data_IF_843605639515
#
_entry.id   IF_843605639515
#
_cell.length_a   1.000
_cell.length_b   1.000
_cell.length_c   1.000
_cell.angle_alpha   90.00
_cell.angle_beta   90.00
_cell.angle_gamma   90.00
#
_symmetry.space_group_name_H-M   'P 1'
#
loop_
_entity.id
_entity.type
_entity.pdbx_description
1 polymer ?
#
# COMPACT_ATOMS: atom_id res chain seq x y z
N UNK A 1 -41.43 -37.23 -5.34
CA UNK A 1 -40.37 -37.56 -5.99
C UNK A 1 -40.23 -36.16 -7.01
N UNK A 2 -40.81 -35.86 -8.26
CA UNK A 2 -40.61 -34.83 -9.26
C UNK A 2 -40.56 -33.00 -9.19
N UNK A 3 -41.08 -33.06 -7.67
CA UNK A 3 -40.76 -31.48 -7.77
C UNK A 3 -39.18 -31.39 -7.03
N UNK A 4 -38.45 -32.50 -5.95
CA UNK A 4 -37.66 -32.27 -5.46
C UNK A 4 -36.79 -32.27 -6.93
N UNK A 5 -36.30 -32.90 -7.60
CA UNK A 5 -35.71 -32.94 -8.87
C UNK A 5 -35.53 -31.80 -10.05
N UNK A 6 -37.12 -30.74 -9.74
CA UNK A 6 -36.95 -29.79 -10.35
C UNK A 6 -36.19 -28.90 -9.46
N UNK A 7 -36.38 -28.80 -8.16
CA UNK A 7 -35.91 -27.84 -6.71
C UNK A 7 -34.03 -28.17 -7.31
N UNK A 8 -33.61 -29.37 -7.35
CA UNK A 8 -32.04 -29.82 -7.60
C UNK A 8 -31.82 -28.71 -8.83
N UNK A 9 -32.68 -29.15 -9.56
CA UNK A 9 -31.90 -28.33 -11.21
C UNK A 9 -31.83 -27.23 -11.21
N UNK A 10 -33.15 -26.65 -10.02
CA UNK A 10 -32.96 -25.11 -10.53
C UNK A 10 -32.00 -24.27 -9.38
N UNK A 11 -31.37 -25.22 -8.51
CA UNK A 11 -30.30 -24.81 -7.77
C UNK A 11 -29.39 -24.79 -8.50
N UNK A 12 -29.34 -25.98 -9.59
CA UNK A 12 -27.91 -26.00 -9.95
C UNK A 12 -27.89 -24.92 -10.92
N UNK A 13 -28.72 -24.27 -11.93
CA UNK A 13 -29.34 -23.24 -12.92
C UNK A 13 -28.74 -21.98 -11.85
N UNK A 14 -29.02 -21.82 -11.03
CA UNK A 14 -28.68 -20.51 -10.38
C UNK A 14 -27.15 -20.20 -10.08
N UNK A 15 -26.93 -21.43 -9.50
CA UNK A 15 -25.14 -21.47 -9.26
C UNK A 15 -24.66 -21.42 -10.62
N UNK A 16 -24.98 -22.43 -11.84
CA UNK A 16 -24.20 -22.06 -12.74
C UNK A 16 -24.35 -20.30 -13.08
N UNK A 17 -25.65 -19.49 -13.13
CA UNK A 17 -25.58 -18.35 -13.95
C UNK A 17 -25.59 -17.12 -12.38
N UNK A 18 -25.01 -17.53 -11.61
CA UNK A 18 -24.03 -16.61 -10.56
C UNK A 18 -22.55 -16.99 -10.98
N UNK A 19 -22.32 -18.16 -11.25
CA UNK A 19 -20.92 -18.33 -11.43
C UNK A 19 -20.89 -17.50 -13.43
N UNK A 20 -21.61 -17.56 -13.97
CA UNK A 20 -21.66 -16.73 -14.85
C UNK A 20 -21.48 -14.93 -15.53
N UNK A 21 -21.65 -14.72 -14.10
CA UNK A 21 -22.24 -13.31 -13.94
C UNK A 21 -20.99 -12.73 -13.30
N UNK A 22 -19.26 -13.26 -13.48
CA UNK A 22 -18.08 -12.82 -12.58
C UNK A 22 -17.11 -11.67 -13.63
N UNK A 23 -17.92 -10.33 -13.93
CA UNK A 23 -17.13 -9.63 -13.98
C UNK A 23 -15.79 -9.28 -13.75
N UNK A 24 -14.64 -9.01 -14.16
CA UNK A 24 -13.26 -8.83 -13.72
C UNK A 24 -13.57 -7.42 -13.78
N UNK A 25 -13.44 -6.90 -12.29
CA UNK A 25 -13.19 -5.27 -12.00
C UNK A 25 -11.65 -4.81 -12.21
N UNK A 26 -11.47 -4.08 -13.39
CA UNK A 26 -10.18 -3.45 -13.35
C UNK A 26 -10.14 -2.16 -12.45
N UNK A 27 -8.97 -1.61 -11.93
CA UNK A 27 -9.07 -0.76 -11.64
C UNK A 27 -7.50 -0.31 -11.31
N UNK A 28 -7.14 1.37 -10.96
CA UNK A 28 -5.48 1.31 -10.63
C UNK A 28 -4.55 0.31 -9.98
N UNK A 29 -3.65 0.07 -10.70
CA UNK A 29 -3.03 -1.00 -9.86
C UNK A 29 -1.81 -0.59 -9.68
N UNK A 30 -0.92 -0.89 -8.64
CA UNK A 30 0.19 -0.48 -7.70
C UNK A 30 0.79 -1.57 -6.79
N UNK A 31 2.41 -1.90 -6.93
CA UNK A 31 2.58 -2.94 -6.81
C UNK A 31 2.97 -2.98 -5.07
N UNK A 32 2.87 -1.67 -4.44
CA UNK A 32 3.00 -1.62 -2.90
C UNK A 32 2.26 -0.62 -2.07
N UNK A 33 1.45 -0.64 -1.25
CA UNK A 33 0.78 0.72 -0.16
C UNK A 33 1.13 1.57 0.59
N UNK A 34 2.80 0.84 0.25
CA UNK A 34 4.10 1.59 1.58
C UNK A 34 4.90 1.78 0.87
N UNK A 35 5.73 2.58 0.28
CA UNK A 35 7.51 2.91 -0.33
C UNK A 35 8.01 3.87 0.31
N UNK A 36 9.59 3.48 0.98
CA UNK A 36 10.76 4.43 1.10
C UNK A 36 11.50 4.63 0.13
N UNK A 37 12.11 5.85 0.50
CA UNK A 37 13.17 6.35 -0.45
C UNK A 37 14.42 6.53 1.16
N UNK A 38 15.29 5.27 0.56
CA UNK A 38 16.46 5.03 1.24
C UNK A 38 17.33 6.25 1.12
N UNK A 39 18.42 6.53 2.22
CA UNK A 39 19.19 7.77 2.76
C UNK A 39 20.44 7.84 1.64
N UNK A 40 20.72 6.87 0.95
CA UNK A 40 21.21 7.20 -0.19
C UNK A 40 21.23 7.42 -1.68
N UNK A 41 19.52 7.04 -1.79
CA UNK A 41 18.97 8.00 -3.11
C UNK A 41 18.74 9.09 -3.23
N UNK A 42 18.40 9.58 -4.29
CA UNK A 42 18.15 11.33 -4.73
C UNK A 42 16.60 11.45 -5.14
N UNK A 43 16.24 10.28 -5.54
CA UNK A 43 14.82 9.84 -6.43
C UNK A 43 14.15 8.45 -6.12
N UNK A 44 13.22 8.06 -6.28
CA UNK A 44 12.38 6.99 -5.68
C UNK A 44 11.73 6.70 -6.94
N UNK A 45 11.16 5.91 -7.66
CA UNK A 45 10.54 5.45 -8.85
C UNK A 45 9.63 4.41 -9.01
N UNK A 46 8.78 4.47 -9.37
CA UNK A 46 7.62 3.20 -9.32
C UNK A 46 6.93 2.81 -10.58
N UNK A 47 7.01 1.92 -11.12
CA UNK A 47 5.84 1.48 -12.47
C UNK A 47 3.78 1.72 -11.54
N UNK A 48 3.10 2.47 -12.59
CA UNK A 48 2.03 2.00 -13.23
C UNK A 48 1.23 1.81 -14.45
N UNK A 49 0.12 0.96 -14.62
CA UNK A 49 -0.28 0.48 -15.43
C UNK A 49 -1.44 1.14 -15.96
N UNK A 50 -2.31 1.21 -16.65
CA UNK A 50 -3.72 1.37 -16.93
C UNK A 50 -3.84 -0.02 -17.13
N UNK A 51 -4.88 -0.53 -16.30
CA UNK A 51 -4.69 -1.85 -16.18
C UNK A 51 -6.45 -1.97 -17.08
N UNK A 52 -7.29 -0.82 -17.23
CA UNK A 52 -8.34 -0.97 -17.83
C UNK A 52 -8.51 -0.99 -19.26
N UNK A 53 -9.91 -1.00 -19.88
CA UNK A 53 -9.91 -0.85 -21.13
C UNK A 53 -9.75 0.11 -22.27
N UNK A 54 -10.17 1.47 -21.21
CA UNK A 54 -10.50 2.94 -21.38
C UNK A 54 -9.07 3.67 -21.42
N UNK A 55 -8.65 4.56 -22.51
CA UNK A 55 -7.61 5.29 -21.88
C UNK A 55 -7.55 6.19 -20.84
N UNK A 56 -7.08 6.44 -20.00
CA UNK A 56 -7.63 7.23 -18.85
C UNK A 56 -5.75 7.77 -18.50
N UNK A 57 -7.07 9.22 -17.87
CA UNK A 57 -5.97 10.34 -17.66
C UNK A 57 -5.43 10.08 -15.63
N UNK A 58 -4.05 9.81 -15.71
CA UNK A 58 -3.74 9.67 -14.80
C UNK A 58 -3.11 11.04 -13.71
N UNK A 59 -3.31 11.72 -12.72
CA UNK A 59 -2.94 12.94 -11.72
C UNK A 59 -2.37 12.41 -10.82
N UNK A 60 -0.75 13.02 -10.17
CA UNK A 60 -0.36 12.60 -8.95
C UNK A 60 -0.11 13.97 -8.03
N UNK A 61 -0.29 13.79 -6.84
CA UNK A 61 -0.66 14.76 -6.07
C UNK A 61 0.04 13.92 -4.67
N UNK A 62 0.34 15.04 -3.74
CA UNK A 62 1.02 14.72 -2.60
C UNK A 62 0.75 15.70 -1.03
N UNK A 63 0.56 14.96 -0.38
CA UNK A 63 0.87 15.97 1.21
C UNK A 63 1.76 15.23 2.06
N UNK A 64 2.56 15.80 3.01
CA UNK A 64 2.96 15.64 4.15
C UNK A 64 1.93 14.98 5.44
N UNK A 65 2.10 14.34 5.71
CA UNK A 65 1.72 13.79 7.67
C UNK A 65 2.37 14.31 8.07
N UNK A 66 2.18 13.72 9.59
CA UNK A 66 3.07 14.19 10.68
C UNK A 66 3.46 12.50 11.33
N UNK A 67 2.68 11.54 11.04
CA UNK A 67 2.49 10.19 10.80
C UNK A 67 1.36 9.50 10.18
N UNK A 68 2.14 8.14 9.71
CA UNK A 68 1.41 7.17 9.08
C UNK A 68 0.37 6.61 10.41
N UNK A 69 -1.00 6.39 9.94
CA UNK A 69 -2.02 5.60 11.29
C UNK A 69 -3.77 6.29 11.03
N UNK A 70 -4.06 6.21 12.49
CA UNK A 70 -5.68 6.01 12.21
C UNK A 70 -5.78 8.09 12.65
N UNK A 71 -4.69 8.96 13.33
CA UNK A 71 -4.81 10.16 13.83
C UNK A 71 -3.77 11.10 13.22
N UNK A 72 -3.88 10.88 11.94
CA UNK A 72 -2.95 11.88 11.13
C UNK A 72 -3.50 13.14 10.74
N UNK A 73 -2.81 14.09 10.51
CA UNK A 73 -2.64 15.84 10.44
C UNK A 73 -1.57 16.03 9.40
N UNK A 74 -2.80 15.72 7.98
CA UNK A 74 -1.79 16.55 6.61
C UNK A 74 -1.56 17.67 6.68
N UNK A 75 -0.33 17.99 6.14
CA UNK A 75 -0.06 19.77 5.85
C UNK A 75 0.37 19.57 4.59
N UNK A 76 0.12 20.74 3.82
CA UNK A 76 0.74 20.89 2.41
C UNK A 76 2.27 20.93 2.15
N UNK A 77 2.83 20.51 1.43
CA UNK A 77 4.03 20.46 1.52
C UNK A 77 4.38 21.91 1.27
N UNK A 78 5.41 22.46 1.81
CA UNK A 78 6.19 23.23 2.03
C UNK A 78 7.40 23.70 0.76
N UNK A 79 7.72 24.41 0.12
CA UNK A 79 9.07 24.82 -0.22
C UNK A 79 9.29 23.87 -1.55
N UNK A 80 8.63 23.24 -1.77
CA UNK A 80 9.50 22.33 -2.63
C UNK A 80 10.12 20.48 -2.64
N UNK A 81 9.79 20.24 -1.11
CA UNK A 81 10.45 19.48 -0.51
C UNK A 81 10.61 17.96 -1.10
N UNK A 82 9.17 17.97 -1.80
CA UNK A 82 9.21 16.79 -2.55
C UNK A 82 8.86 17.66 -4.39
N UNK A 83 9.20 16.79 -5.00
CA UNK A 83 8.52 17.33 -6.65
C UNK A 83 8.71 15.69 -6.95
N UNK A 84 7.51 15.51 -7.93
CA UNK A 84 6.99 14.59 -8.48
C UNK A 84 6.97 14.59 -10.32
N UNK A 85 7.03 13.91 -10.68
CA UNK A 85 6.75 13.42 -12.35
C UNK A 85 6.32 11.92 -12.84
N UNK A 86 5.70 12.08 -13.61
CA UNK A 86 4.35 12.96 -14.26
C UNK A 86 3.58 13.77 -13.08
N UNK A 87 3.15 14.90 -13.43
CA UNK A 87 1.84 15.43 -12.55
C UNK A 87 0.75 14.99 -12.96
N UNK A 88 0.33 14.82 -14.54
CA UNK A 88 -0.44 14.54 -15.42
C UNK A 88 0.18 13.43 -16.52
N UNK A 89 -0.75 12.61 -16.72
CA UNK A 89 -0.42 11.76 -18.03
C UNK A 89 -1.41 11.13 -18.39
N UNK A 90 -1.88 11.01 -19.52
CA UNK A 90 -2.39 10.04 -20.27
C UNK A 90 -1.97 8.76 -20.79
N UNK A 91 -2.61 7.37 -20.32
CA UNK A 91 -2.14 6.28 -20.89
C UNK A 91 -3.59 5.65 -21.37
N UNK A 92 -3.03 4.45 -22.61
CA UNK A 92 -3.64 3.46 -23.54
C UNK A 92 -3.45 2.47 -22.74
N UNK A 93 -4.94 1.54 -23.05
CA UNK A 93 -5.02 0.48 -22.08
C UNK A 93 -4.03 -0.48 -22.58
N UNK A 94 -3.16 -0.85 -21.36
CA UNK A 94 -2.47 -1.59 -21.21
C UNK A 94 -1.27 -1.55 -21.09
N UNK A 95 -0.89 0.19 -21.00
CA UNK A 95 -0.14 0.97 -20.88
C UNK A 95 0.57 1.44 -19.73
N UNK A 96 1.82 0.90 -19.70
CA UNK A 96 2.76 1.18 -18.33
C UNK A 96 3.37 2.52 -17.86
N UNK A 97 3.72 2.89 -17.33
CA UNK A 97 4.83 3.99 -17.22
C UNK A 97 5.70 4.13 -15.70
N UNK A 98 6.16 5.33 -15.31
CA UNK A 98 7.09 5.49 -13.86
C UNK A 98 6.67 6.55 -13.98
N UNK A 99 6.33 6.87 -12.15
CA UNK A 99 6.38 7.79 -11.85
C UNK A 99 7.27 7.89 -11.12
N UNK A 100 8.35 9.23 -10.89
CA UNK A 100 9.31 9.20 -9.65
C UNK A 100 9.45 10.29 -8.91
N UNK A 101 9.71 10.33 -7.79
CA UNK A 101 9.61 11.36 -6.70
C UNK A 101 10.92 11.68 -6.07
N UNK A 102 10.93 12.58 -5.94
CA UNK A 102 12.18 13.47 -5.74
C UNK A 102 12.16 14.39 -4.30
N UNK A 103 13.27 14.00 -3.44
CA UNK A 103 13.07 14.77 -2.05
C UNK A 103 14.44 16.04 -2.10
N UNK A 104 14.11 17.15 -1.82
CA UNK A 104 15.04 18.18 -2.03
C UNK A 104 14.93 19.04 -0.20
N UNK A 105 13.89 18.28 0.39
CA UNK A 105 13.98 19.09 1.75
C UNK A 105 15.13 18.76 2.70
N UNK A 106 14.58 19.24 4.15
CA UNK A 106 16.09 18.64 4.61
C UNK A 106 16.47 17.77 4.85
N UNK A 107 17.79 17.71 4.87
CA UNK A 107 18.98 16.34 4.94
C UNK A 107 19.41 16.02 6.29
N UNK A 108 18.73 15.54 7.32
CA UNK A 108 18.69 15.56 8.96
C UNK A 108 18.59 13.84 9.30
N UNK A 109 18.37 13.68 10.70
CA UNK A 109 17.99 12.86 11.29
C UNK A 109 16.82 12.39 11.52
N UNK A 110 16.08 13.03 10.53
CA UNK A 110 14.32 13.02 11.03
C UNK A 110 13.45 12.22 9.38
N UNK A 111 12.66 11.21 10.26
CA UNK A 111 11.88 10.38 9.25
C UNK A 111 10.93 11.21 8.79
N UNK A 112 10.37 11.19 7.91
CA UNK A 112 9.45 12.39 7.13
C UNK A 112 8.31 11.29 6.55
N UNK A 113 7.22 11.60 6.40
CA UNK A 113 5.52 10.64 5.91
C UNK A 113 4.87 11.92 5.02
N UNK A 114 4.71 11.21 4.17
CA UNK A 114 4.01 11.96 3.08
C UNK A 114 2.97 10.75 2.34
N UNK A 115 1.38 11.51 2.29
CA UNK A 115 0.13 10.73 1.21
C UNK A 115 0.99 10.49 -0.43
N UNK A 116 1.02 9.94 -1.04
CA UNK A 116 0.69 9.92 -2.36
C UNK A 116 -1.22 9.77 -3.16
N UNK A 117 -1.29 10.85 -3.75
CA UNK A 117 -2.17 10.41 -4.21
C UNK A 117 -2.49 10.14 -5.84
N UNK A 118 -2.65 9.54 -5.85
CA UNK A 118 -3.07 8.50 -7.54
C UNK A 118 -4.41 8.64 -7.96
N UNK A 119 -4.71 9.16 -8.96
CA UNK A 119 -6.50 9.93 -9.48
C UNK A 119 -6.37 9.04 -10.89
N UNK A 120 -7.47 8.37 -10.98
CA UNK A 120 -7.69 7.47 -12.59
C UNK A 120 -8.50 8.20 -13.00
N UNK A 121 -8.94 8.82 -14.00
CA UNK A 121 -10.18 9.44 -14.71
C UNK A 121 -10.53 9.24 -16.15
N UNK A 122 -11.13 8.22 -16.60
CA UNK A 122 -11.46 7.98 -17.77
C UNK A 122 -11.91 8.63 -18.61
N UNK A 123 -10.71 8.65 -20.23
CA UNK A 123 -11.36 9.62 -20.94
C UNK A 123 -12.18 8.79 -22.47
N UNK A 124 -13.64 9.63 -22.20
CA UNK A 124 -14.57 9.06 -23.23
C UNK A 124 -14.43 10.58 -23.99
N UNK A 125 -13.92 9.89 -25.33
CA UNK A 125 -13.73 10.44 -26.72
C UNK A 125 -15.12 10.43 -27.03
N UNK A 126 -16.44 11.25 -26.73
CA UNK A 126 -17.35 10.64 -27.26
C UNK A 126 -17.36 11.70 -28.67
N UNK A 127 -17.96 11.16 -30.13
CA UNK A 127 -18.11 12.27 -31.14
C UNK A 127 -19.51 12.89 -30.81
N UNK A 128 -19.69 14.03 -30.85
CA UNK A 128 -20.76 15.25 -30.85
C UNK A 128 -22.17 14.95 -31.29
N UNK A 129 -22.59 13.87 -31.65
CA UNK A 129 -23.54 13.54 -32.19
C UNK A 129 -24.78 14.19 -31.93
N UNK A 130 -25.02 15.58 -32.08
CA UNK A 130 -26.03 16.72 -31.66
C UNK A 130 -27.16 16.25 -31.39
N UNK A 131 -27.72 15.10 -31.76
CA UNK A 131 -28.95 14.61 -31.57
C UNK A 131 -29.13 13.38 -30.04
N UNK A 132 -27.86 13.31 -28.92
CA UNK A 132 -27.94 12.63 -28.16
C UNK A 132 -27.78 13.85 -27.23
N UNK A 133 -28.08 14.22 -26.23
CA UNK A 133 -28.07 14.78 -25.48
C UNK A 133 -27.84 13.89 -23.89
N UNK A 134 -27.05 13.22 -23.76
CA UNK A 134 -26.80 12.03 -22.89
C UNK A 134 -25.65 12.84 -21.62
N UNK A 135 -26.12 13.00 -20.36
CA UNK A 135 -25.63 13.59 -19.45
C UNK A 135 -23.72 13.07 -19.43
N UNK A 136 -22.96 13.91 -19.19
CA UNK A 136 -21.68 13.29 -19.47
C UNK A 136 -21.26 13.09 -17.95
N UNK A 137 -20.53 11.61 -17.89
CA UNK A 137 -19.94 11.46 -16.10
C UNK A 137 -18.86 10.85 -16.32
N UNK A 138 -17.65 11.55 -15.69
CA UNK A 138 -16.37 11.09 -15.59
C UNK A 138 -16.34 10.23 -14.09
N UNK A 139 -16.39 9.12 -13.91
CA UNK A 139 -16.14 8.19 -12.46
C UNK A 139 -14.67 8.89 -12.40
N UNK A 140 -14.17 9.29 -11.41
CA UNK A 140 -12.44 9.71 -10.58
C UNK A 140 -12.31 8.78 -9.74
N UNK A 141 -11.06 7.85 -9.89
CA UNK A 141 -11.06 6.72 -8.58
C UNK A 141 -9.93 7.45 -8.35
N UNK A 142 -9.18 7.29 -6.59
CA UNK A 142 -8.09 7.62 -6.26
C UNK A 142 -7.70 6.65 -5.12
N UNK A 143 -6.46 6.44 -5.13
CA UNK A 143 -5.56 5.50 -4.62
C UNK A 143 -4.72 6.07 -3.86
N UNK A 144 -4.76 5.78 -2.44
CA UNK A 144 -3.91 6.96 -1.33
C UNK A 144 -2.69 5.86 -0.54
N UNK A 145 -1.22 6.08 -1.28
CA UNK A 145 -0.50 5.20 -0.16
C UNK A 145 0.65 5.88 0.51
N UNK A 146 1.45 5.82 1.12
CA UNK A 146 2.17 5.84 2.80
C UNK A 146 3.95 6.13 1.91
N UNK A 147 4.33 7.30 1.42
CA UNK A 147 5.60 7.72 0.87
C UNK A 147 6.35 7.72 2.32
N UNK A 148 7.45 7.46 2.26
CA UNK A 148 8.70 7.51 3.60
C UNK A 148 9.69 7.92 2.81
N UNK A 149 9.97 9.33 3.69
CA UNK A 149 11.65 9.80 3.68
C UNK A 149 12.68 9.17 4.66
N UNK A 150 13.11 8.26 4.53
CA UNK A 150 14.49 7.87 5.85
C UNK A 150 15.07 9.00 6.34
N UNK A 151 15.86 9.11 7.39
CA UNK A 151 16.84 9.91 7.49
C UNK A 151 18.16 9.79 6.70
N UNK A 152 18.76 10.77 6.83
CA UNK A 152 20.23 10.59 6.44
C UNK A 152 21.21 9.62 7.32
N UNK A 153 21.38 9.98 8.21
CA UNK A 153 21.84 8.93 9.15
C UNK A 153 21.34 7.78 10.30
N UNK A 154 20.86 6.85 9.26
CA UNK A 154 19.90 5.87 9.78
C UNK A 154 20.67 5.22 11.34
N UNK A 155 19.50 5.61 12.30
CA UNK A 155 20.55 4.75 13.73
C UNK A 155 19.22 3.35 13.60
N UNK A 156 19.39 2.49 13.49
CA UNK A 156 18.45 1.27 13.67
C UNK A 156 18.66 0.95 14.89
N UNK A 157 17.86 0.82 16.10
CA UNK A 157 17.72 0.30 17.11
C UNK A 157 16.70 -0.02 17.86
N UNK A 158 16.31 -0.81 18.89
CA UNK A 158 15.01 -1.43 19.22
C UNK A 158 15.44 -2.41 20.59
N UNK A 159 14.60 -2.16 21.36
CA UNK A 159 13.95 -2.89 22.92
C UNK A 159 13.35 -4.10 23.13
N UNK A 160 13.27 -5.01 23.26
CA UNK A 160 12.54 -6.06 23.14
C UNK A 160 12.89 -6.78 24.70
N UNK A 161 10.98 -6.56 25.68
CA UNK A 161 11.29 -7.23 26.54
C UNK A 161 10.10 -8.29 26.79
N UNK A 162 10.53 -9.37 26.44
CA UNK A 162 9.91 -10.91 26.01
C UNK A 162 8.86 -11.33 26.92
N UNK A 163 8.99 -11.00 28.71
CA UNK A 163 8.52 -11.07 29.53
C UNK A 163 6.98 -10.45 29.44
N UNK A 164 7.42 -8.96 29.81
CA UNK A 164 5.95 -7.98 29.15
C UNK A 164 5.58 -8.15 28.35
N UNK A 165 6.26 -8.80 26.88
CA UNK A 165 5.33 -8.56 25.36
C UNK A 165 5.75 -7.41 24.59
N UNK A 166 6.92 -6.31 24.78
CA UNK A 166 6.91 -5.02 24.65
C UNK A 166 8.17 -5.16 23.42
N UNK A 167 7.91 -4.72 22.20
CA UNK A 167 8.67 -3.65 21.26
C UNK A 167 8.92 -3.11 20.95
N UNK A 168 9.84 -2.13 20.94
CA UNK A 168 10.02 -0.54 21.23
C UNK A 168 10.91 -0.50 20.12
N UNK A 169 10.39 0.56 19.17
CA UNK A 169 11.64 1.26 18.18
C UNK A 169 12.45 2.48 19.00
N UNK A 170 13.46 2.27 19.44
CA UNK A 170 14.45 3.37 20.10
C UNK A 170 15.31 3.66 19.12
N UNK A 171 15.18 3.49 17.33
CA UNK A 171 15.74 4.43 16.42
C UNK A 171 15.56 5.51 15.85
N UNK A 172 15.68 5.80 14.93
CA UNK A 172 14.95 6.98 14.32
C UNK A 172 14.22 6.73 12.58
N UNK A 173 14.12 5.64 12.73
CA UNK A 173 13.47 4.86 10.83
C UNK A 173 12.34 4.03 11.63
N UNK A 174 11.53 3.48 10.72
CA UNK A 174 10.61 2.47 10.68
C UNK A 174 11.04 1.24 10.38
N UNK A 175 10.49 0.10 11.15
CA UNK A 175 10.92 -1.29 10.72
C UNK A 175 9.76 -1.71 10.77
N UNK A 176 9.32 -2.70 9.94
CA UNK A 176 8.25 -3.99 9.93
C UNK A 176 8.70 -4.79 10.63
N UNK A 177 7.48 -5.45 11.49
CA UNK A 177 7.84 -6.66 12.29
C UNK A 177 6.66 -7.87 11.90
N UNK A 178 7.63 -8.81 11.86
CA UNK A 178 6.57 -9.80 11.47
C UNK A 178 6.59 -11.12 12.32
N UNK A 179 5.19 -11.51 12.59
CA UNK A 179 5.10 -12.23 13.98
C UNK A 179 4.65 -13.81 13.45
N UNK A 180 5.19 -14.48 13.84
CA UNK A 180 4.44 -15.92 13.55
C UNK A 180 3.74 -17.13 14.62
N UNK A 181 2.98 -17.72 14.43
CA UNK A 181 2.00 -18.27 15.32
C UNK A 181 2.36 -19.48 15.92
N UNK A 182 4.10 -19.81 15.18
CA UNK A 182 4.47 -21.06 15.54
C UNK A 182 5.85 -21.00 15.38
N UNK A 183 7.11 -21.98 15.81
CA UNK A 183 8.50 -22.37 15.65
C UNK A 183 8.50 -23.28 14.39
N UNK A 184 7.67 -23.56 13.64
CA UNK A 184 7.52 -24.84 12.49
C UNK A 184 7.56 -24.14 11.56
N UNK A 185 8.42 -24.52 10.41
CA UNK A 185 8.70 -23.61 8.97
C UNK A 185 7.40 -23.64 8.19
N UNK A 186 6.56 -24.60 7.89
CA UNK A 186 6.12 -25.76 7.07
C UNK A 186 4.82 -25.67 7.30
N UNK A 187 4.13 -24.74 7.63
CA UNK A 187 2.55 -24.17 7.91
C UNK A 187 2.18 -23.61 7.17
N UNK A 188 1.61 -24.43 6.19
CA UNK A 188 1.47 -23.43 4.66
C UNK A 188 0.65 -22.85 4.66
N UNK A 189 -0.09 -22.93 5.19
CA UNK A 189 -1.49 -21.99 5.78
C UNK A 189 -0.98 -20.83 6.41
N UNK A 190 0.19 -20.57 7.20
CA UNK A 190 0.20 -19.81 8.29
C UNK A 190 0.43 -18.41 7.61
N UNK A 191 -0.99 -17.59 8.05
CA UNK A 191 -0.58 -16.06 7.75
C UNK A 191 0.16 -15.75 8.98
N UNK A 192 1.67 -14.84 8.89
CA UNK A 192 1.88 -13.94 10.11
C UNK A 192 1.11 -12.81 10.02
N UNK A 193 1.21 -11.78 11.27
CA UNK A 193 0.86 -10.91 11.85
C UNK A 193 2.19 -9.98 11.21
N UNK A 194 1.89 -8.82 10.16
CA UNK A 194 2.44 -7.55 10.16
C UNK A 194 2.13 -6.21 10.69
N UNK A 195 3.33 -5.66 11.21
CA UNK A 195 2.79 -4.05 11.83
C UNK A 195 4.11 -3.34 11.50
N UNK A 196 4.12 -2.02 11.46
CA UNK A 196 5.34 -1.48 11.14
C UNK A 196 5.42 -0.64 12.53
N UNK A 197 6.50 -0.45 12.92
CA UNK A 197 6.82 0.09 14.57
C UNK A 197 7.28 1.55 14.08
N UNK A 198 6.99 2.64 14.02
CA UNK A 198 7.64 3.91 13.76
C UNK A 198 8.48 4.36 14.80
N UNK A 199 9.23 5.03 14.74
CA UNK A 199 10.20 6.12 15.38
C UNK A 199 9.96 5.90 17.08
N UNK A 200 10.40 5.70 18.21
CA UNK A 200 10.04 6.08 19.66
C UNK A 200 8.46 5.18 19.87
N UNK A 201 7.54 4.69 19.01
CA UNK A 201 6.81 3.64 19.12
C UNK A 201 6.98 2.52 20.24
N UNK A 202 6.18 2.01 20.74
CA UNK A 202 5.92 0.93 21.36
C UNK A 202 4.69 0.27 20.84
N UNK A 203 5.05 -1.20 20.66
CA UNK A 203 3.83 -1.75 20.47
C UNK A 203 4.24 -3.22 21.29
N UNK A 204 2.79 -3.42 22.15
CA UNK A 204 2.89 -4.39 23.48
C UNK A 204 1.96 -5.02 22.72
N UNK A 205 2.27 -6.32 22.84
CA UNK A 205 0.83 -7.72 22.88
C UNK A 205 0.98 -8.98 22.99
N UNK A 206 0.21 -10.01 23.38
CA UNK A 206 0.48 -11.13 23.94
C UNK A 206 1.15 -12.15 23.16
N UNK A 207 0.65 -11.92 21.65
CA UNK A 207 2.12 -12.66 20.84
C UNK A 207 3.43 -12.70 20.99
N UNK A 208 4.10 -11.04 21.74
CA UNK A 208 5.32 -11.58 21.65
C UNK A 208 5.24 -12.19 22.59
N UNK A 209 4.90 -12.75 23.96
CA UNK A 209 5.28 -13.18 24.94
C UNK A 209 5.17 -15.03 24.13
N UNK A 210 4.53 -15.20 23.26
CA UNK A 210 4.61 -17.10 22.63
C UNK A 210 5.83 -16.88 22.21
N UNK A 211 5.79 -18.71 22.67
CA UNK A 211 6.47 -19.09 21.71
C UNK A 211 6.55 -19.00 20.39
N UNK A 212 7.39 -18.41 19.28
CA UNK A 212 7.22 -18.03 18.12
C UNK A 212 8.31 -17.73 17.38
N UNK A 213 8.41 -17.82 15.64
CA UNK A 213 9.10 -16.82 15.32
C UNK A 213 9.30 -15.48 14.68
N UNK A 214 9.32 -14.60 15.36
CA UNK A 214 9.37 -13.39 15.15
C UNK A 214 10.57 -12.25 14.57
N UNK A 215 10.43 -11.59 13.37
CA UNK A 215 11.34 -10.94 12.71
C UNK A 215 11.28 -9.18 12.48
N UNK A 216 11.81 -8.92 12.77
CA UNK A 216 12.43 -7.18 12.29
C UNK A 216 12.67 -7.02 10.71
N UNK A 217 12.07 -6.23 10.03
CA UNK A 217 12.74 -6.70 8.39
C UNK A 217 12.73 -5.27 8.55
N UNK A 218 13.79 -4.66 7.81
CA UNK A 218 14.52 -3.57 7.63
C UNK A 218 15.91 -3.37 6.61
N UNK A 219 15.84 -2.26 5.41
CA UNK A 219 16.98 -2.59 4.59
C UNK A 219 17.16 -4.67 3.92
N UNK A 220 16.28 -4.55 3.27
CA UNK A 220 15.63 -6.01 2.73
C UNK A 220 16.58 -7.24 3.29
N UNK A 221 16.73 -6.95 4.96
CA UNK A 221 17.26 -7.86 5.77
C UNK A 221 16.08 -8.12 6.86
N UNK A 222 16.39 -9.82 7.55
CA UNK A 222 15.66 -9.80 8.94
C UNK A 222 16.09 -10.18 9.98
N UNK A 223 15.97 -9.87 10.63
CA UNK A 223 16.46 -9.57 12.16
C UNK A 223 15.53 -10.39 13.12
N UNK A 224 15.98 -11.56 13.48
CA UNK A 224 15.41 -12.47 14.16
C UNK A 224 15.19 -12.00 15.82
N UNK A 225 14.13 -11.86 16.61
CA UNK A 225 13.68 -11.55 17.61
C UNK A 225 12.59 -12.44 18.13
N UNK A 226 13.01 -13.96 17.59
CA UNK A 226 12.02 -14.68 18.28
C UNK A 226 12.66 -15.42 19.46
N UNK A 227 11.65 -16.77 20.14
CA UNK A 227 12.32 -17.25 20.68
C UNK A 227 12.38 -19.03 20.98
N UNK A 228 12.35 -19.01 19.67
CA UNK A 228 12.32 -20.69 18.72
C UNK A 228 13.66 -21.38 19.27
N UNK A 229 14.18 -21.00 19.51
CA UNK A 229 15.56 -21.90 20.30
C UNK A 229 15.64 -22.37 21.66
#
# INVERSE_FOLDING_TARGET
MRDRKLYFLLKILLFVVMFSLYGKAYALYIDADISSMEADKTFFSKSYINDTKKTNLYNFSAYKIDRPGSKEHGEPITEGEIIFTPLKKILLPGEREFFKIFYRGKNDNQERYYKIIISETPLEMQNDDARKKQPLFYPTMSLETYFVVRPKNIDFKYEMNASEGVLKNTGNTYFRVVIHNSCQVDDDDEVPSMLYLLPQQEYRHAQLKKKSRKYIVIFDKYYSIGNCE
#
